data_IF_005074244734
#
_entry.id   IF_005074244734
#
_cell.length_a   1.000
_cell.length_b   1.000
_cell.length_c   1.000
_cell.angle_alpha   90.00
_cell.angle_beta   90.00
_cell.angle_gamma   90.00
#
_symmetry.space_group_name_H-M   'P 1'
#
loop_
_entity.id
_entity.type
_entity.pdbx_description
1 polymer ?
#
# COMPACT_ATOMS: atom_id res chain seq x y z
N UNK A 1 0.48 11.17 -16.26
CA UNK A 1 0.06 9.75 -16.42
C UNK A 1 -0.09 9.65 -14.88
N UNK A 2 -0.70 8.70 -14.20
CA UNK A 2 -0.56 8.51 -12.93
C UNK A 2 -0.52 7.38 -12.34
N UNK A 3 0.14 6.08 -10.94
CA UNK A 3 -0.24 5.45 -10.97
C UNK A 3 -0.53 5.18 -10.05
N UNK A 4 -1.81 3.77 -10.05
CA UNK A 4 -2.48 3.59 -8.57
C UNK A 4 -1.17 3.01 -7.90
N UNK A 5 -0.90 3.10 -6.44
CA UNK A 5 0.44 2.65 -5.83
C UNK A 5 0.04 1.08 -5.01
N UNK A 6 -1.57 0.70 -5.04
CA UNK A 6 -1.95 -0.05 -4.10
C UNK A 6 -3.91 -0.56 -4.15
N UNK A 7 -3.65 -1.24 -4.93
CA UNK A 7 -5.03 -1.68 -5.16
C UNK A 7 -5.31 -3.28 -5.15
N UNK A 8 -6.19 -3.55 -4.52
CA UNK A 8 -6.83 -4.82 -4.81
C UNK A 8 -7.75 -6.04 -5.61
N UNK A 9 -7.87 -5.49 -7.07
CA UNK A 9 -8.35 -5.97 -8.55
C UNK A 9 -8.00 -7.72 -8.37
N UNK A 10 -7.12 -8.61 -7.11
CA UNK A 10 -7.33 -9.66 -6.91
C UNK A 10 -8.69 -10.53 -6.19
N UNK A 11 -9.10 -9.01 -5.41
CA UNK A 11 -10.40 -9.63 -4.82
C UNK A 11 -12.00 -9.43 -5.48
N UNK A 12 -12.67 -10.16 -4.45
CA UNK A 12 -13.88 -11.14 -5.31
C UNK A 12 -14.69 -9.53 -5.98
N UNK A 13 -14.89 -8.75 -5.59
CA UNK A 13 -15.85 -7.45 -6.19
C UNK A 13 -15.41 -6.61 -7.59
N UNK A 14 -14.38 -7.13 -7.86
CA UNK A 14 -13.61 -7.26 -9.34
C UNK A 14 -13.45 -8.36 -9.98
N UNK A 15 -14.00 -9.87 -9.74
CA UNK A 15 -14.11 -10.84 -10.68
C UNK A 15 -13.95 -10.98 -11.85
N UNK A 16 -15.21 -10.13 -12.17
CA UNK A 16 -15.37 -10.21 -13.61
C UNK A 16 -15.42 -9.12 -14.35
N UNK A 17 -14.65 -7.89 -13.80
CA UNK A 17 -14.68 -6.83 -14.48
C UNK A 17 -13.31 -6.11 -14.70
N UNK A 18 -12.67 -7.07 -13.90
CA UNK A 18 -11.29 -6.40 -14.35
C UNK A 18 -10.83 -5.76 -15.83
N UNK A 19 -11.31 -6.39 -16.98
CA UNK A 19 -10.96 -5.08 -18.13
C UNK A 19 -11.66 -4.24 -18.48
N UNK A 20 -12.95 -3.76 -17.49
CA UNK A 20 -13.55 -2.71 -17.64
C UNK A 20 -12.93 -1.52 -16.66
N UNK A 21 -13.38 -2.26 -15.53
CA UNK A 21 -12.04 -1.52 -14.63
C UNK A 21 -10.72 -0.71 -14.82
N UNK A 22 -9.63 -1.59 -15.86
CA UNK A 22 -8.80 -0.89 -16.31
C UNK A 22 -8.85 -0.04 -17.59
N UNK A 23 -9.81 -0.51 -18.12
CA UNK A 23 -10.41 0.73 -19.37
C UNK A 23 -10.79 2.10 -19.07
N UNK A 24 -11.66 1.61 -17.55
CA UNK A 24 -11.67 3.41 -16.94
C UNK A 24 -10.58 3.68 -16.27
N UNK A 25 -9.49 2.89 -15.74
CA UNK A 25 -8.18 3.54 -15.46
C UNK A 25 -7.61 4.00 -16.44
N UNK A 26 -7.21 3.86 -17.47
CA UNK A 26 -6.73 4.01 -18.73
C UNK A 26 -7.25 5.64 -19.24
N UNK A 27 -8.38 4.84 -19.53
CA UNK A 27 -9.38 6.85 -19.99
C UNK A 27 -8.89 8.20 -18.60
N UNK A 28 -8.85 7.35 -17.44
CA UNK A 28 -8.67 8.44 -16.25
C UNK A 28 -6.97 8.66 -16.28
N UNK A 29 -6.06 8.09 -17.24
CA UNK A 29 -4.65 8.74 -17.43
C UNK A 29 -3.87 7.42 -16.64
N UNK A 30 -4.61 6.67 -15.47
CA UNK A 30 -4.20 5.88 -14.71
C UNK A 30 -3.17 4.89 -15.86
N UNK A 31 -1.73 4.45 -15.85
CA UNK A 31 -0.93 4.33 -16.74
C UNK A 31 -0.29 3.00 -15.72
N UNK A 32 -0.07 2.87 -14.71
CA UNK A 32 0.48 1.17 -14.01
C UNK A 32 -0.74 1.32 -12.39
N UNK A 33 -0.75 0.24 -12.18
CA UNK A 33 -1.69 -0.25 -11.08
C UNK A 33 -0.66 -1.02 -10.39
N UNK A 34 -0.31 -1.37 -8.54
CA UNK A 34 0.24 -2.35 -8.31
C UNK A 34 -0.69 -3.07 -7.92
N UNK A 35 -1.19 -4.49 -7.74
CA UNK A 35 -1.77 -4.88 -7.16
C UNK A 35 -1.37 -6.00 -6.66
N UNK A 36 -2.35 -5.74 -5.43
CA UNK A 36 -1.63 -6.33 -4.00
C UNK A 36 -2.25 -7.49 -3.12
N UNK A 37 -1.05 -8.24 -2.89
CA UNK A 37 -1.48 -9.78 -2.40
C UNK A 37 -1.47 -9.26 -0.80
N UNK A 38 -2.11 -10.29 -0.15
CA UNK A 38 -2.34 -10.02 1.39
C UNK A 38 -2.19 -11.90 2.31
N UNK A 39 -1.73 -12.63 1.10
CA UNK A 39 -1.62 -14.13 1.60
C UNK A 39 -1.11 -14.36 0.32
N UNK A 40 -0.61 -16.51 0.78
CA UNK A 40 0.21 -16.46 -0.53
C UNK A 40 -1.43 -16.85 -1.79
N UNK A 41 -2.64 -16.92 -1.63
CA UNK A 41 -3.62 -17.32 -2.42
C UNK A 41 -3.58 -15.78 -3.16
N UNK A 42 -4.32 -14.88 -2.43
CA UNK A 42 -4.09 -13.60 -3.50
C UNK A 42 -2.87 -13.07 -4.22
N UNK A 43 -1.86 -13.69 -3.27
CA UNK A 43 -0.61 -13.11 -4.26
C UNK A 43 -0.27 -14.02 -5.38
N UNK A 44 -0.90 -15.39 -5.45
CA UNK A 44 -1.01 -15.59 -6.59
C UNK A 44 -1.92 -14.95 -7.59
N UNK A 45 -2.61 -14.76 -7.58
CA UNK A 45 -4.32 -14.30 -8.22
C UNK A 45 -3.38 -12.72 -8.44
N UNK A 46 -2.98 -11.98 -7.91
CA UNK A 46 -1.93 -10.85 -7.62
C UNK A 46 -1.27 -11.12 -9.03
N UNK A 47 -0.10 -12.08 -9.09
CA UNK A 47 0.73 -12.34 -10.03
C UNK A 47 0.60 -13.00 -11.35
N UNK A 48 -0.94 -13.65 -11.66
CA UNK A 48 -1.61 -13.95 -12.47
C UNK A 48 -2.01 -12.67 -13.40
N UNK A 49 -3.14 -11.66 -12.33
CA UNK A 49 -3.14 -10.69 -13.52
C UNK A 49 -2.19 -9.73 -13.76
N UNK A 50 -1.03 -9.29 -13.31
CA UNK A 50 0.06 -9.04 -13.70
C UNK A 50 0.81 -9.23 -14.81
N UNK A 51 0.63 -10.80 -15.13
CA UNK A 51 1.15 -11.92 -15.98
C UNK A 51 0.42 -11.09 -17.33
N UNK A 52 -0.83 -11.00 -16.98
CA UNK A 52 -2.46 -10.87 -18.04
C UNK A 52 -2.79 -9.61 -18.51
N UNK A 53 -1.88 -8.84 -17.75
CA UNK A 53 -2.52 -7.06 -18.01
C UNK A 53 -0.81 -6.29 -17.86
N UNK A 54 -0.15 -5.64 -19.35
CA UNK A 54 0.88 -5.24 -19.20
C UNK A 54 1.16 -4.08 -18.00
N UNK A 55 -0.33 -3.36 -17.91
CA UNK A 55 0.04 -1.96 -16.82
C UNK A 55 0.21 -2.58 -15.21
N UNK A 56 -0.13 -3.86 -15.03
CA UNK A 56 -0.65 -4.17 -13.63
C UNK A 56 1.01 -5.06 -13.46
N UNK A 57 1.12 -4.49 -12.31
CA UNK A 57 2.29 -5.22 -11.55
C UNK A 57 1.99 -5.91 -10.21
N UNK A 58 2.95 -6.91 -9.19
CA UNK A 58 2.14 -7.26 -8.20
C UNK A 58 3.25 -6.86 -6.93
N UNK A 59 2.51 -7.20 -5.44
CA UNK A 59 2.85 -7.24 -4.49
C UNK A 59 2.66 -8.63 -4.02
N UNK A 60 3.67 -9.40 -2.85
CA UNK A 60 2.92 -10.59 -2.68
C UNK A 60 3.74 -10.05 -0.90
N UNK A 61 2.46 -10.71 0.15
CA UNK A 61 2.90 -10.66 1.78
C UNK A 61 1.69 -11.13 2.30
N UNK A 62 2.24 -11.61 3.49
CA UNK A 62 0.86 -11.24 4.33
C UNK A 62 0.81 -10.09 5.24
N UNK A 63 -0.63 -9.99 5.30
CA UNK A 63 -1.16 -9.08 5.60
C UNK A 63 -1.21 -9.34 7.13
N UNK A 64 -1.41 -8.46 8.32
CA UNK A 64 -1.53 -8.62 9.53
C UNK A 64 -2.88 -9.88 10.19
N UNK A 65 -3.65 -9.54 9.53
CA UNK A 65 -4.89 -10.12 9.95
C UNK A 65 -4.52 -11.50 8.76
N UNK A 66 -3.83 -12.12 8.52
CA UNK A 66 -3.65 -13.59 8.41
C UNK A 66 -2.33 -13.72 8.53
N UNK A 67 -1.57 -13.53 9.76
CA UNK A 67 -0.65 -13.58 10.26
C UNK A 67 -0.73 -14.99 11.07
N UNK A 68 -1.36 -15.72 11.47
CA UNK A 68 -1.58 -17.38 11.71
C UNK A 68 -1.19 -17.97 10.89
N UNK A 69 -1.40 -18.03 9.88
CA UNK A 69 -1.19 -18.29 8.53
C UNK A 69 0.32 -19.22 8.14
N UNK A 70 1.14 -17.57 8.61
CA UNK A 70 2.49 -17.52 8.50
C UNK A 70 3.20 -19.39 9.04
N UNK A 71 3.63 -20.02 8.19
CA UNK A 71 4.11 -21.33 8.59
C UNK A 71 5.38 -21.42 7.30
N UNK A 72 6.09 -22.68 7.37
CA UNK A 72 7.50 -22.64 6.70
C UNK A 72 6.86 -22.92 5.09
N UNK A 73 6.19 -23.33 4.76
CA UNK A 73 5.37 -24.07 3.69
C UNK A 73 4.97 -22.30 3.01
N UNK A 74 4.19 -22.16 3.45
CA UNK A 74 3.47 -20.27 3.08
C UNK A 74 4.65 -19.34 2.72
N UNK A 75 5.77 -19.59 3.55
CA UNK A 75 6.67 -18.90 3.61
C UNK A 75 7.47 -19.11 2.43
N UNK A 76 7.81 -20.62 2.17
CA UNK A 76 8.40 -20.71 0.94
C UNK A 76 7.44 -20.72 -0.57
N UNK A 77 6.26 -20.71 -0.64
CA UNK A 77 5.77 -19.88 -1.46
C UNK A 77 5.67 -18.54 -2.13
N UNK A 78 6.06 -17.75 -1.01
CA UNK A 78 5.75 -16.23 -1.06
C UNK A 78 7.25 -16.21 -1.74
N UNK A 79 8.40 -17.13 -1.15
CA UNK A 79 9.74 -16.58 -2.01
C UNK A 79 9.98 -16.82 -3.68
N UNK A 80 8.60 -18.01 -3.81
CA UNK A 80 9.09 -18.26 -5.12
C UNK A 80 7.92 -17.77 -6.34
N UNK A 81 6.86 -17.11 -5.21
CA UNK A 81 6.77 -16.32 -5.87
C UNK A 81 7.17 -14.66 -6.34
N UNK A 82 7.83 -14.70 -5.18
CA UNK A 82 8.50 -12.88 -5.10
C UNK A 82 9.16 -13.01 -6.62
N UNK A 83 9.73 -14.02 -6.73
CA UNK A 83 10.79 -14.17 -7.93
C UNK A 83 10.55 -13.65 -9.44
N UNK A 84 9.09 -14.14 -9.55
CA UNK A 84 8.67 -12.71 -10.89
C UNK A 84 8.61 -11.69 -11.34
N UNK A 85 9.07 -11.88 -12.41
CA UNK A 85 9.31 -10.18 -13.00
C UNK A 85 8.93 -8.70 -12.53
N UNK A 86 7.56 -9.70 -12.72
CA UNK A 86 5.95 -8.66 -11.71
C UNK A 86 5.65 -8.22 -10.86
N UNK A 87 6.49 -8.93 -9.96
CA UNK A 87 6.37 -8.85 -8.50
C UNK A 87 7.49 -7.64 -7.93
N UNK A 88 6.87 -6.16 -7.71
CA UNK A 88 7.46 -5.10 -7.62
C UNK A 88 8.13 -4.66 -6.23
N UNK A 89 7.16 -5.56 -5.24
CA UNK A 89 7.68 -5.35 -3.78
C UNK A 89 7.03 -6.68 -2.91
N UNK A 90 7.71 -6.40 -1.43
CA UNK A 90 6.74 -7.81 -0.40
C UNK A 90 5.68 -6.47 0.12
N UNK A 91 4.82 -7.10 -0.07
CA UNK A 91 3.34 -6.52 0.73
C UNK A 91 2.45 -7.30 -0.08
N UNK A 92 1.01 -6.84 1.03
CA UNK A 92 0.77 -5.85 2.19
C UNK A 92 1.66 -6.62 3.32
N UNK A 93 2.43 -5.69 4.33
CA UNK A 93 2.86 -6.70 5.21
C UNK A 93 2.57 -5.58 6.37
N UNK A 94 2.89 -5.65 7.64
CA UNK A 94 2.81 -4.76 8.84
C UNK A 94 1.98 -5.48 10.30
N UNK A 95 1.53 -4.53 10.73
CA UNK A 95 0.60 -4.53 11.77
C UNK A 95 -0.43 -3.84 12.00
N UNK A 96 -1.76 -4.42 12.41
CA UNK A 96 -3.24 -3.90 12.76
C UNK A 96 -3.76 -4.30 14.36
N UNK A 97 -3.60 -2.76 15.36
CA UNK A 97 -4.23 -3.17 16.36
C UNK A 97 -5.67 -2.58 16.40
N UNK A 98 -6.17 -2.66 15.50
CA UNK A 98 -7.59 -2.03 16.00
C UNK A 98 -9.07 -2.80 16.32
N UNK A 99 -8.51 -4.31 16.00
CA UNK A 99 -9.04 -5.08 16.29
C UNK A 99 -9.16 -5.54 17.74
N UNK A 100 -7.60 -5.93 17.55
CA UNK A 100 -7.17 -6.38 18.83
C UNK A 100 -7.64 -5.59 20.70
N UNK A 101 -8.53 -4.04 20.41
CA UNK A 101 -9.10 -3.31 21.47
C UNK A 101 -10.64 -3.70 21.45
N UNK A 102 -11.09 -4.27 20.48
CA UNK A 102 -12.54 -3.58 19.91
C UNK A 102 -13.04 -5.11 20.34
N UNK A 103 -13.29 -6.52 20.54
CA UNK A 103 -14.18 -7.03 21.39
C UNK A 103 -13.86 -8.67 21.30
N UNK A 104 -14.59 -9.22 22.02
CA UNK A 104 -14.23 -10.92 21.89
C UNK A 104 -14.65 -11.72 20.55
N UNK A 105 -15.20 -10.83 20.00
CA UNK A 105 -16.20 -11.09 18.47
C UNK A 105 -14.82 -10.90 17.54
N UNK A 106 -13.15 -10.71 17.91
CA UNK A 106 -12.44 -10.88 16.91
C UNK A 106 -11.33 -11.48 17.80
N UNK A 107 -11.60 -13.05 18.64
CA UNK A 107 -10.60 -13.45 19.62
C UNK A 107 -10.27 -14.70 18.28
N UNK A 108 -10.01 -14.61 17.15
CA UNK A 108 -9.63 -15.60 16.12
C UNK A 108 -8.60 -14.25 15.39
N UNK A 109 -8.84 -12.92 15.64
CA UNK A 109 -7.19 -12.58 14.91
C UNK A 109 -6.09 -12.88 15.42
N UNK A 110 -5.21 -12.41 14.83
CA UNK A 110 -3.72 -12.80 15.29
C UNK A 110 -3.54 -11.30 16.52
N UNK A 111 -2.65 -12.33 17.15
CA UNK A 111 -1.98 -11.58 18.65
C UNK A 111 -1.55 -10.30 18.20
N UNK A 112 -1.03 -9.20 18.88
CA UNK A 112 0.31 -8.75 18.97
C UNK A 112 1.43 -8.87 18.35
N UNK A 113 1.75 -10.00 19.12
CA UNK A 113 2.81 -11.17 19.14
C UNK A 113 3.69 -11.47 17.90
N UNK A 114 2.09 -12.18 17.54
CA UNK A 114 1.88 -13.07 15.73
C UNK A 114 1.94 -11.83 14.88
N UNK A 115 1.50 -10.74 14.94
CA UNK A 115 1.81 -9.86 13.66
C UNK A 115 3.32 -9.22 13.76
N UNK A 116 3.85 -9.20 14.95
CA UNK A 116 5.00 -8.86 14.82
C UNK A 116 6.30 -9.81 14.55
N UNK A 117 5.82 -11.05 14.87
CA UNK A 117 7.11 -12.03 14.47
C UNK A 117 6.20 -12.20 12.50
N UNK A 118 5.18 -12.04 12.00
CA UNK A 118 5.02 -11.87 10.62
C UNK A 118 5.53 -10.95 10.33
N UNK A 119 5.53 -9.97 10.56
CA UNK A 119 6.00 -8.95 9.64
C UNK A 119 7.70 -8.48 10.06
N UNK A 120 8.08 -9.16 10.81
CA UNK A 120 9.68 -9.42 10.99
C UNK A 120 10.20 -10.36 9.56
N UNK A 121 9.63 -11.22 9.77
CA UNK A 121 9.52 -12.31 8.36
C UNK A 121 9.71 -12.16 7.61
N UNK A 122 8.39 -10.82 7.44
CA UNK A 122 8.20 -10.80 5.65
C UNK A 122 9.45 -9.03 5.18
N UNK A 123 9.94 -8.56 6.28
CA UNK A 123 10.54 -7.67 6.04
C UNK A 123 11.97 -8.15 5.96
N UNK A 124 12.54 -9.14 6.93
CA UNK A 124 13.54 -9.89 5.93
C UNK A 124 13.34 -10.56 4.94
N UNK A 125 12.38 -10.81 4.46
CA UNK A 125 12.25 -11.58 2.82
C UNK A 125 12.25 -10.39 1.72
N UNK A 126 12.00 -8.98 2.46
CA UNK A 126 12.11 -8.08 1.66
C UNK A 126 13.78 -7.47 1.48
N UNK A 127 14.26 -7.78 2.54
CA UNK A 127 16.04 -7.77 2.57
C UNK A 127 16.40 -8.75 1.48
N UNK A 128 16.06 -10.45 1.42
CA UNK A 128 16.79 -11.58 0.97
C UNK A 128 16.66 -11.02 -0.79
N UNK A 129 15.40 -10.38 -0.69
CA UNK A 129 14.79 -10.48 -2.41
C UNK A 129 15.25 -8.72 -3.05
N UNK A 130 15.75 -8.07 -2.22
CA UNK A 130 16.13 -6.69 -2.48
C UNK A 130 15.19 -5.98 -2.89
N UNK A 131 13.36 -6.28 -2.55
CA UNK A 131 12.46 -5.46 -2.88
C UNK A 131 12.00 -4.59 -1.93
N UNK A 132 11.01 -3.70 -2.01
CA UNK A 132 11.14 -2.59 -1.14
C UNK A 132 9.60 -3.65 -0.40
N UNK A 133 9.55 -2.80 0.87
CA UNK A 133 8.29 -3.03 1.53
C UNK A 133 6.86 -1.84 1.52
N UNK A 134 5.74 -2.70 1.09
CA UNK A 134 4.59 -1.83 1.37
C UNK A 134 3.78 -2.31 2.67
N UNK A 135 3.43 -1.39 3.82
CA UNK A 135 3.32 -1.71 5.12
C UNK A 135 2.07 -0.73 5.28
N UNK A 136 1.40 -1.82 5.87
CA UNK A 136 0.00 -1.69 6.72
C UNK A 136 0.66 -1.23 8.06
N UNK A 137 -0.15 -0.16 8.29
CA UNK A 137 -0.17 0.44 10.16
C UNK A 137 -1.42 1.14 10.58
N UNK A 138 -1.95 0.17 11.14
CA UNK A 138 -3.53 0.77 12.00
C UNK A 138 -3.08 0.26 13.66
N UNK A 139 -3.14 1.79 13.73
CA UNK A 139 -2.95 1.95 15.41
C UNK A 139 -1.99 1.24 16.20
N UNK A 140 -0.67 1.52 15.17
CA UNK A 140 0.47 0.55 15.91
C UNK A 140 1.71 1.17 15.84
N UNK A 141 1.73 2.28 15.41
CA UNK A 141 2.52 3.54 14.72
C UNK A 141 4.53 3.06 15.73
N UNK A 142 3.69 3.21 17.42
CA UNK A 142 4.53 3.25 17.81
C UNK A 142 5.80 1.72 17.86
N UNK A 143 4.76 0.43 17.33
CA UNK A 143 5.74 -0.71 17.00
C UNK A 143 6.54 -1.19 15.60
N UNK A 144 5.72 0.35 14.71
CA UNK A 144 6.36 0.07 13.44
C UNK A 144 7.74 0.85 13.07
N UNK A 145 7.80 2.03 14.39
CA UNK A 145 8.33 2.67 14.44
C UNK A 145 9.61 1.76 15.03
N UNK A 146 9.70 0.91 16.39
CA UNK A 146 10.39 0.53 16.96
C UNK A 146 11.16 -0.52 16.12
N UNK A 147 10.68 -1.68 15.34
CA UNK A 147 10.73 -2.54 14.40
C UNK A 147 11.49 -2.13 13.11
N UNK A 148 11.44 -0.89 12.38
CA UNK A 148 11.71 -0.50 11.05
C UNK A 148 12.88 0.57 11.64
N UNK A 149 13.63 0.54 13.04
CA UNK A 149 14.69 1.17 13.05
C UNK A 149 15.82 0.47 12.63
N UNK A 150 15.66 -0.54 13.22
CA UNK A 150 16.42 -2.21 12.41
C UNK A 150 16.74 -2.53 11.13
N UNK A 151 15.60 -2.20 10.17
CA UNK A 151 15.87 -1.85 8.80
C UNK A 151 16.79 -0.92 8.19
N UNK A 152 16.74 0.34 9.05
CA UNK A 152 16.84 1.79 8.41
C UNK A 152 18.45 1.74 7.63
N UNK A 153 18.60 2.16 6.27
CA UNK A 153 19.88 2.11 5.11
C UNK A 153 19.47 0.77 4.37
N UNK A 154 18.96 -0.07 5.33
CA UNK A 154 19.06 -1.65 4.41
C UNK A 154 17.85 -1.48 3.28
N UNK A 155 16.65 -1.03 3.38
CA UNK A 155 15.59 -1.14 3.23
C UNK A 155 14.75 0.11 2.37
N UNK A 156 14.11 -0.44 1.30
CA UNK A 156 13.41 0.55 0.99
C UNK A 156 11.84 0.42 1.59
N UNK A 157 10.98 1.38 2.08
CA UNK A 157 9.94 1.10 2.97
C UNK A 157 8.91 2.53 2.44
N UNK A 158 7.44 1.93 2.40
CA UNK A 158 6.52 2.86 2.54
C UNK A 158 5.30 2.52 3.23
N UNK A 159 4.59 3.66 4.35
CA UNK A 159 3.92 3.19 4.77
C UNK A 159 2.71 3.45 3.99
N UNK A 160 2.05 2.72 3.88
CA UNK A 160 0.82 2.76 2.95
C UNK A 160 -0.51 3.04 3.51
N UNK A 161 -1.51 3.97 2.77
CA UNK A 161 -2.62 4.57 3.51
C UNK A 161 -2.56 5.41 4.78
N UNK A 162 -1.24 6.33 4.87
CA UNK A 162 -0.77 7.08 5.96
C UNK A 162 -2.08 7.69 6.63
N UNK A 163 -2.25 7.27 7.64
CA UNK A 163 -3.30 8.15 8.59
C UNK A 163 -2.60 8.41 10.02
N UNK A 164 -1.49 9.41 9.56
CA UNK A 164 -1.01 10.05 11.02
C UNK A 164 -0.82 11.44 11.51
N UNK A 165 -0.43 11.61 12.69
CA UNK A 165 -0.07 13.09 12.17
C UNK A 165 1.60 13.20 12.21
N UNK A 166 2.14 14.94 11.75
CA UNK A 166 3.45 14.81 11.54
C UNK A 166 5.01 14.67 12.25
N UNK A 167 4.76 14.38 13.03
CA UNK A 167 5.80 13.41 14.34
C UNK A 167 5.98 11.94 13.32
N UNK A 168 5.05 11.39 13.52
CA UNK A 168 5.11 9.88 12.91
C UNK A 168 5.95 10.29 11.57
N UNK A 169 5.30 10.88 10.68
CA UNK A 169 5.72 10.86 9.14
C UNK A 169 7.02 11.35 9.20
N UNK A 170 7.73 12.46 9.76
CA UNK A 170 9.12 12.97 10.44
C UNK A 170 9.73 11.69 10.46
N UNK A 171 9.71 10.77 11.37
CA UNK A 171 10.10 9.85 12.02
C UNK A 171 10.38 8.67 10.81
N UNK A 172 9.27 8.37 10.04
CA UNK A 172 9.30 7.24 8.57
C UNK A 172 10.47 8.04 7.95
N UNK A 173 10.73 9.64 7.72
CA UNK A 173 10.61 10.37 6.14
C UNK A 173 12.43 10.42 7.15
N UNK A 174 12.26 10.73 8.31
CA UNK A 174 14.28 10.53 8.57
C UNK A 174 14.96 9.18 8.32
N UNK A 175 13.85 8.34 8.44
CA UNK A 175 14.56 6.62 7.88
C UNK A 175 14.34 6.80 6.23
N UNK A 176 14.78 7.47 5.73
CA UNK A 176 14.75 7.09 4.35
C UNK A 176 13.46 6.80 3.65
N UNK A 177 12.33 5.81 4.22
CA UNK A 177 11.25 5.70 4.11
C UNK A 177 9.95 6.78 3.12
N UNK A 178 9.02 6.06 2.72
CA UNK A 178 7.99 6.95 1.79
C UNK A 178 6.77 6.54 2.96
N UNK A 179 5.66 7.92 2.26
CA UNK A 179 4.24 7.36 2.65
C UNK A 179 3.25 7.73 1.35
N UNK A 180 2.31 6.69 1.77
CA UNK A 180 1.16 7.11 0.53
C UNK A 180 0.15 7.29 1.11
N UNK A 181 -1.07 8.18 -0.26
CA UNK A 181 -2.47 8.37 0.52
C UNK A 181 -3.32 8.36 -0.26
N UNK A 182 -4.64 7.65 0.49
CA UNK A 182 -5.75 7.33 -0.05
C UNK A 182 -6.73 8.49 -0.53
N UNK A 183 -8.00 7.90 -0.87
CA UNK A 183 -9.13 8.72 -1.04
C UNK A 183 -9.80 9.11 0.53
N UNK A 184 -9.21 8.52 1.49
CA UNK A 184 -9.48 8.97 3.04
C UNK A 184 -9.00 9.97 3.13
N UNK A 185 -8.12 11.02 2.34
CA UNK A 185 -7.85 12.59 2.80
C UNK A 185 -8.87 13.41 2.29
N UNK A 186 -9.81 12.86 1.53
CA UNK A 186 -10.97 14.30 0.77
C UNK A 186 -12.13 14.34 2.11
N UNK A 187 -12.13 12.84 3.35
CA UNK A 187 -13.39 12.97 4.15
C UNK A 187 -12.70 13.08 5.45
N UNK A 188 -11.28 12.51 5.57
CA UNK A 188 -10.99 12.34 7.17
C UNK A 188 -9.88 13.37 7.84
N UNK A 189 -9.88 13.18 8.83
CA UNK A 189 -9.02 13.88 9.64
C UNK A 189 -7.86 15.14 9.51
N UNK A 190 -8.54 16.20 10.47
CA UNK A 190 -7.42 17.19 10.09
C UNK A 190 -6.37 16.78 10.67
N UNK A 191 -5.89 16.25 10.93
CA UNK A 191 -4.56 15.85 11.52
C UNK A 191 -3.19 15.23 10.60
N UNK A 192 -3.95 14.28 9.77
CA UNK A 192 -3.59 13.84 8.50
C UNK A 192 -3.42 15.01 7.49
N UNK A 193 -4.41 15.86 7.20
CA UNK A 193 -4.11 16.81 6.30
C UNK A 193 -2.85 18.06 6.23
N UNK A 194 -2.54 18.45 8.14
CA UNK A 194 -1.80 19.15 8.83
C UNK A 194 -0.35 18.78 8.89
N UNK A 195 -0.11 16.69 8.51
CA UNK A 195 1.16 16.51 8.40
C UNK A 195 1.03 16.42 7.15
N UNK A 196 0.14 16.32 6.18
CA UNK A 196 0.61 16.10 4.72
C UNK A 196 0.99 17.74 4.17
N UNK A 197 0.29 19.14 4.61
CA UNK A 197 1.24 20.04 4.40
C UNK A 197 2.58 19.91 4.52
N UNK A 198 3.17 19.76 5.90
CA UNK A 198 4.73 19.76 5.61
C UNK A 198 5.52 18.67 5.23
N UNK A 199 4.75 17.76 5.05
CA UNK A 199 5.55 16.53 4.24
C UNK A 199 5.63 16.32 2.55
N UNK A 200 7.10 16.40 2.68
CA UNK A 200 7.52 16.88 1.14
C UNK A 200 7.20 16.07 -0.39
N UNK A 201 6.66 16.84 -1.01
CA UNK A 201 5.87 15.78 -2.42
C UNK A 201 6.46 14.80 -3.05
N UNK A 202 7.83 14.73 -3.15
CA UNK A 202 8.58 14.13 -3.51
C UNK A 202 8.70 12.50 -2.39
N UNK A 203 8.10 12.39 -1.53
CA UNK A 203 7.83 11.47 -0.16
C UNK A 203 6.69 11.15 -0.28
N UNK A 204 5.61 11.44 -1.11
CA UNK A 204 4.39 11.15 -1.31
C UNK A 204 4.57 10.29 -2.26
N UNK A 205 3.24 8.79 -2.45
CA UNK A 205 2.88 8.21 -3.38
C UNK A 205 1.23 8.46 -3.33
N UNK A 206 0.53 8.19 -4.23
CA UNK A 206 -1.50 8.23 -4.35
C UNK A 206 -1.74 6.65 -4.88
N UNK A 207 -2.83 7.10 -4.21
CA UNK A 207 -3.19 5.08 -4.24
C UNK A 207 -4.62 5.34 -4.28
N UNK A 208 -5.30 4.35 -4.41
CA UNK A 208 -7.33 4.30 -4.02
C UNK A 208 -7.21 3.15 -2.86
N UNK A 209 -6.26 2.12 -2.62
CA UNK A 209 -7.01 1.05 -1.65
C UNK A 209 -8.02 0.34 -2.12
N UNK A 210 -8.14 0.45 -3.43
CA UNK A 210 -9.65 -0.10 -4.16
C UNK A 210 -9.30 -1.61 -3.83
N UNK A 211 -10.92 -2.27 -3.60
CA UNK A 211 -12.36 -1.48 -3.89
C UNK A 211 -12.72 -0.50 -2.42
N UNK A 212 -12.06 -0.52 -1.45
CA UNK A 212 -12.24 0.16 -0.29
C UNK A 212 -11.75 2.27 -0.33
N UNK A 213 -12.07 2.70 1.14
CA UNK A 213 -11.43 4.32 1.01
C UNK A 213 -12.06 5.03 -0.27
N UNK A 214 -12.94 5.01 -0.96
CA UNK A 214 -13.54 5.62 -1.92
C UNK A 214 -13.68 7.11 -1.91
N UNK A 215 -12.99 8.16 -2.51
CA UNK A 215 -12.74 9.31 -2.39
C UNK A 215 -14.07 10.48 -2.45
N UNK A 216 -14.22 11.28 -2.07
CA UNK A 216 -15.44 12.57 -3.01
C UNK A 216 -14.84 12.87 -4.23
N UNK A 217 -15.59 12.73 -4.69
CA UNK A 217 -17.67 12.87 -4.86
C UNK A 217 -17.80 11.32 -4.57
N UNK A 218 -16.98 10.55 -5.25
CA UNK A 218 -17.61 9.06 -5.02
C UNK A 218 -18.06 8.25 -4.25
N UNK A 219 -18.34 8.55 -3.11
CA UNK A 219 -18.29 8.41 -1.60
C UNK A 219 -19.94 7.62 -1.93
N UNK A 220 -19.95 6.27 -1.22
CA UNK A 220 -20.66 5.23 -1.02
C UNK A 220 -20.67 4.54 -2.26
N UNK A 221 -19.58 4.49 -3.38
CA UNK A 221 -19.67 3.25 -4.64
C UNK A 221 -18.49 2.72 -4.35
N UNK A 222 -18.32 1.34 -4.97
CA UNK A 222 -17.21 0.61 -4.61
C UNK A 222 -15.88 1.48 -5.79
N UNK A 223 -14.80 1.93 -4.47
CA UNK A 223 -13.51 2.42 -5.06
C UNK A 223 -13.16 1.38 -6.27
N UNK A 224 -12.57 2.58 -7.39
CA UNK A 224 -11.44 1.61 -8.23
C UNK A 224 -10.01 2.55 -8.83
N UNK A 225 -9.13 2.20 -8.90
CA UNK A 225 -7.75 2.56 -9.65
C UNK A 225 -8.26 4.05 -10.35
N UNK A 226 -8.80 4.20 -11.44
CA UNK A 226 -9.63 5.50 -11.45
C UNK A 226 -9.68 6.49 -10.89
N UNK A 227 -9.92 6.29 -9.69
CA UNK A 227 -10.15 7.87 -8.66
C UNK A 227 -9.31 7.77 -7.80
N UNK A 228 -8.03 7.56 -8.30
CA UNK A 228 -6.62 7.76 -7.65
C UNK A 228 -6.38 9.53 -8.17
N UNK A 229 -7.12 10.41 -9.12
CA UNK A 229 -7.34 10.97 -9.66
C UNK A 229 -7.46 12.05 -8.65
N UNK A 230 -9.15 11.75 -8.05
CA UNK A 230 -9.67 12.59 -6.80
C UNK A 230 -8.40 12.59 -5.59
N UNK A 231 -7.97 11.56 -5.37
CA UNK A 231 -6.79 11.74 -4.52
C UNK A 231 -5.66 12.78 -4.69
N UNK A 232 -5.16 12.91 -5.98
CA UNK A 232 -4.39 13.70 -6.29
C UNK A 232 -5.06 14.94 -6.62
N UNK A 233 -6.28 15.27 -7.10
CA UNK A 233 -6.73 16.64 -6.66
C UNK A 233 -6.81 17.27 -5.45
N UNK A 234 -7.30 16.45 -4.58
CA UNK A 234 -7.11 16.79 -3.56
C UNK A 234 -6.19 16.80 -2.56
N UNK A 235 -4.50 16.19 -2.93
CA UNK A 235 -3.27 16.19 -2.58
C UNK A 235 -2.81 17.63 -3.10
N UNK A 236 -3.27 18.00 -3.91
CA UNK A 236 -2.75 19.11 -4.57
C UNK A 236 -3.73 20.61 -4.02
N UNK A 237 -4.61 20.24 -3.89
CA UNK A 237 -4.90 21.50 -3.00
C UNK A 237 -4.51 21.58 -1.33
N UNK A 238 -4.38 20.53 -0.20
CA UNK A 238 -3.60 20.34 0.25
C UNK A 238 -2.18 21.38 0.59
N UNK A 239 -1.67 21.10 -0.70
CA UNK A 239 -0.03 20.96 -0.91
C UNK A 239 -0.19 22.50 -1.47
N UNK A 240 -1.47 23.13 -1.82
CA UNK A 240 -1.35 24.73 -2.60
C UNK A 240 -0.41 24.26 -4.28
N UNK A 241 -0.16 23.20 -4.79
CA UNK A 241 0.37 23.02 -5.64
C UNK A 241 -0.28 22.95 -7.10
N UNK A 242 -0.04 22.43 -8.66
CA UNK A 242 -0.73 22.23 -9.26
C UNK A 242 -0.81 20.84 -9.19
N UNK A 243 -1.97 20.18 -10.05
CA UNK A 243 -2.30 18.79 -10.26
C UNK A 243 -1.50 17.85 -11.17
N UNK A 244 -0.65 18.85 -11.72
CA UNK A 244 0.28 18.72 -13.00
C UNK A 244 1.51 18.32 -11.91
N UNK A 245 2.14 18.66 -11.12
CA UNK A 245 3.07 18.66 -10.26
C UNK A 245 3.04 17.69 -9.41
N UNK A 246 1.91 17.27 -8.66
CA UNK A 246 1.53 15.99 -8.19
C UNK A 246 1.67 14.80 -8.35
N UNK A 247 1.01 15.01 -10.14
CA UNK A 247 1.20 13.71 -11.56
C UNK A 247 2.65 13.44 -11.39
N UNK A 248 3.35 14.67 -11.57
CA UNK A 248 4.79 14.36 -11.87
C UNK A 248 5.38 13.86 -10.58
N UNK A 249 5.85 14.60 -9.57
CA UNK A 249 6.29 14.10 -8.39
C UNK A 249 5.94 12.85 -8.18
N UNK A 250 4.58 12.70 -7.45
CA UNK A 250 4.22 10.73 -7.07
C UNK A 250 4.53 9.87 -8.19
N UNK A 251 4.49 10.51 -9.54
CA UNK A 251 4.62 9.33 -10.60
C UNK A 251 5.92 8.70 -10.36
N UNK A 252 6.69 9.87 -10.54
CA UNK A 252 8.27 9.69 -9.98
C UNK A 252 9.04 9.16 -9.22
N UNK A 253 8.02 9.20 -8.15
CA UNK A 253 8.36 8.77 -6.50
C UNK A 253 7.95 7.36 -6.92
N UNK A 254 6.79 6.73 -6.96
CA UNK A 254 6.13 5.77 -7.34
C UNK A 254 7.31 4.77 -8.47
N UNK A 255 7.08 5.08 -9.75
CA UNK A 255 8.80 4.91 -10.82
C UNK A 255 9.74 4.65 -10.28
N UNK A 256 10.88 5.36 -9.19
CA UNK A 256 11.82 5.04 -8.45
C UNK A 256 11.49 4.17 -7.38
N UNK A 257 10.85 3.70 -6.46
CA UNK A 257 9.97 2.92 -5.37
C UNK A 257 9.98 1.66 -5.74
N UNK A 258 9.50 1.29 -6.86
CA UNK A 258 8.85 -0.07 -7.39
C UNK A 258 10.09 -0.25 -8.44
N UNK A 259 11.11 0.86 -8.98
CA UNK A 259 11.34 0.16 -10.44
C UNK A 259 11.06 -0.18 -11.05
N UNK A 260 10.04 0.37 -12.02
CA UNK A 260 9.12 0.19 -12.48
C UNK A 260 9.70 0.93 -13.95
N UNK A 261 9.85 0.04 -14.97
CA UNK A 261 9.89 0.72 -16.61
C UNK A 261 8.93 1.22 -17.35
#
# INVERSE_FOLDING_TARGET
>A
MFIDTHAHLNFPEFKTEVPAVLGRAKEARVERIINVGVDPESSKLSVYLARKYPEVYATVGFHPHCAKELDIESKGQLISIAAHEKVVAIGEIGLDYYFLKRSSKYASYPTREEQIFCFEQMLDLALETNLPAVIHSREASADILAILKSYHGQLRAVIHCYEGNYEFASKILDMGFAISVTGNITYKKPETIEALKKVPIGSIMIETDSPYLTPEPYRGQRNEPAFVVEVAKKLAEIKGISIAEVEMETTKKAMKFFGLK
#
